data_IF_775080283371
#
_entry.id   IF_775080283371
#
_cell.length_a   1.000
_cell.length_b   1.000
_cell.length_c   1.000
_cell.angle_alpha   90.00
_cell.angle_beta   90.00
_cell.angle_gamma   90.00
#
_symmetry.space_group_name_H-M   'P 1'
#
loop_
_entity.id
_entity.type
_entity.pdbx_description
1 polymer ?
#
# COMPACT_ATOMS: atom_id res chain seq x y z
N UNK A 1 -7.46 12.61 -13.61
CA UNK A 1 -7.29 11.44 -14.71
C UNK A 1 -5.79 11.94 -15.26
N UNK A 2 -5.48 12.82 -15.63
CA UNK A 2 -4.43 13.22 -16.75
C UNK A 2 -2.76 12.36 -15.98
N UNK A 3 -3.19 12.67 -14.47
CA UNK A 3 -1.78 12.49 -13.87
C UNK A 3 -1.43 10.48 -13.75
N UNK A 4 -3.11 10.17 -13.54
CA UNK A 4 -2.77 8.23 -13.93
C UNK A 4 -2.60 7.82 -15.12
N UNK A 5 -2.54 8.80 -16.11
CA UNK A 5 -2.37 8.55 -17.85
C UNK A 5 -1.01 8.87 -17.84
N UNK A 6 0.06 9.37 -17.51
CA UNK A 6 1.12 10.12 -17.13
C UNK A 6 1.96 9.02 -16.37
N UNK A 7 1.76 8.66 -14.82
CA UNK A 7 1.98 7.85 -14.29
C UNK A 7 2.09 6.76 -15.13
N UNK A 8 0.99 6.35 -15.35
CA UNK A 8 0.66 5.02 -16.09
C UNK A 8 1.71 4.46 -17.12
N UNK A 9 2.06 6.20 -18.02
CA UNK A 9 2.68 5.97 -19.09
C UNK A 9 4.96 5.53 -18.67
N UNK A 10 4.87 6.15 -17.75
CA UNK A 10 6.45 6.43 -17.06
C UNK A 10 6.53 5.09 -16.27
N UNK A 11 5.23 4.18 -16.21
CA UNK A 11 5.60 3.10 -15.42
C UNK A 11 6.51 1.86 -16.34
N UNK A 12 7.80 2.63 -16.21
CA UNK A 12 8.74 1.47 -17.00
C UNK A 12 8.89 0.12 -16.03
N UNK A 13 8.20 -1.13 -16.47
CA UNK A 13 8.42 -2.01 -15.53
C UNK A 13 9.81 -2.84 -16.20
N UNK A 14 10.62 -2.35 -17.39
CA UNK A 14 11.34 -2.94 -18.03
C UNK A 14 12.38 -2.82 -16.98
N UNK A 15 13.02 -2.00 -16.33
CA UNK A 15 14.19 -2.15 -15.43
C UNK A 15 14.38 -3.64 -14.87
N UNK A 16 12.93 -4.32 -14.66
CA UNK A 16 13.24 -5.40 -13.67
C UNK A 16 13.40 -6.68 -15.06
N UNK A 17 13.60 -6.92 -16.18
CA UNK A 17 13.61 -7.52 -17.39
C UNK A 17 14.78 -7.47 -17.73
N UNK A 18 15.52 -6.21 -17.47
CA UNK A 18 17.03 -6.14 -18.87
C UNK A 18 17.69 -6.45 -17.74
N UNK A 19 17.49 -6.39 -16.19
CA UNK A 19 18.61 -6.47 -15.34
C UNK A 19 18.38 -7.57 -14.27
N UNK A 20 18.22 -8.44 -14.32
CA UNK A 20 17.56 -9.89 -13.06
C UNK A 20 18.28 -9.76 -11.56
N UNK A 21 19.57 -9.34 -11.84
CA UNK A 21 20.82 -9.22 -10.64
C UNK A 21 20.37 -7.94 -9.89
N UNK A 22 19.14 -6.87 -10.36
CA UNK A 22 18.14 -5.95 -9.49
C UNK A 22 17.24 -6.52 -8.60
N UNK A 23 16.52 -7.25 -9.63
CA UNK A 23 15.51 -7.99 -8.96
C UNK A 23 15.85 -8.61 -7.34
N UNK A 24 16.78 -9.32 -7.64
CA UNK A 24 17.49 -10.07 -6.23
C UNK A 24 18.28 -9.11 -5.71
N UNK A 25 18.59 -7.73 -5.64
CA UNK A 25 19.04 -7.18 -4.75
C UNK A 25 18.01 -5.81 -3.97
N UNK A 26 17.30 -5.17 -5.01
CA UNK A 26 16.02 -4.70 -4.43
C UNK A 26 14.51 -5.19 -4.22
N UNK A 27 14.14 -6.46 -4.46
CA UNK A 27 12.84 -7.10 -4.25
C UNK A 27 13.13 -7.61 -2.90
N UNK A 28 14.15 -7.80 -1.95
CA UNK A 28 14.29 -8.09 -0.54
C UNK A 28 13.66 -6.05 0.05
N UNK A 29 13.90 -5.50 -0.44
CA UNK A 29 13.86 -4.27 0.00
C UNK A 29 12.43 -3.42 -0.08
N UNK A 30 11.71 -3.77 -0.53
CA UNK A 30 10.75 -3.96 -1.10
C UNK A 30 9.77 -4.35 -0.51
N UNK A 31 10.24 -5.95 -0.02
CA UNK A 31 9.05 -6.72 0.93
C UNK A 31 9.46 -5.98 1.98
N UNK A 32 10.58 -5.61 2.29
CA UNK A 32 10.81 -5.20 3.46
C UNK A 32 10.01 -3.69 4.20
N UNK A 33 10.12 -3.45 3.04
CA UNK A 33 9.75 -1.94 3.14
C UNK A 33 7.85 -2.07 3.17
N UNK A 34 7.14 -3.20 2.54
CA UNK A 34 5.96 -3.81 2.29
C UNK A 34 5.43 -3.87 3.63
N UNK A 35 6.01 -4.86 4.72
CA UNK A 35 5.71 -5.21 5.71
C UNK A 35 5.74 -4.17 7.10
N UNK A 36 6.91 -3.56 7.03
CA UNK A 36 7.33 -2.17 7.90
C UNK A 36 6.47 -1.50 7.89
N UNK A 37 5.97 -1.04 6.72
CA UNK A 37 4.77 0.25 6.26
C UNK A 37 3.24 -0.28 6.83
N UNK A 38 2.83 -1.80 6.47
CA UNK A 38 1.73 -2.38 6.93
C UNK A 38 1.62 -2.12 8.43
N UNK A 39 2.87 -2.64 8.71
CA UNK A 39 2.98 -2.49 10.43
C UNK A 39 2.83 -1.24 11.20
N UNK A 40 3.36 -0.35 10.45
CA UNK A 40 3.63 0.83 10.86
C UNK A 40 1.99 1.45 11.05
N UNK A 41 1.18 1.36 10.32
CA UNK A 41 -0.34 1.71 9.88
C UNK A 41 -1.12 1.24 10.89
N UNK A 42 -0.90 0.06 11.12
CA UNK A 42 -1.69 -1.06 11.47
C UNK A 42 -1.38 -0.75 13.07
N UNK A 43 0.21 -0.54 13.51
CA UNK A 43 -0.32 -0.34 15.12
C UNK A 43 0.00 1.07 15.17
N UNK A 44 -0.03 1.93 14.20
CA UNK A 44 -0.40 3.39 14.98
C UNK A 44 -2.16 3.80 14.62
N UNK A 45 -2.57 3.23 13.90
CA UNK A 45 -4.24 2.95 14.34
C UNK A 45 -4.27 2.71 15.18
N UNK A 46 -4.15 1.21 15.25
CA UNK A 46 -4.39 0.74 16.99
C UNK A 46 -4.29 1.85 17.73
N UNK A 47 -2.63 2.36 18.37
CA UNK A 47 -2.73 3.22 19.01
C UNK A 47 -3.21 4.32 19.17
N UNK A 48 -3.78 5.11 18.26
CA UNK A 48 -4.04 6.55 18.12
C UNK A 48 -5.77 6.21 18.35
N UNK A 49 -6.50 5.10 18.27
CA UNK A 49 -8.18 4.47 18.31
C UNK A 49 -8.02 4.30 19.90
N UNK A 50 -6.93 3.66 20.41
CA UNK A 50 -6.86 3.31 21.56
C UNK A 50 -7.07 4.22 22.39
N UNK A 51 -6.31 5.46 22.22
CA UNK A 51 -5.67 7.08 23.18
C UNK A 51 -7.58 7.64 23.15
N UNK A 52 -8.41 7.45 22.19
CA UNK A 52 -9.69 8.08 21.97
C UNK A 52 -10.76 7.30 23.12
N UNK A 53 -10.94 7.97 24.35
CA UNK A 53 -11.68 7.70 24.83
C UNK A 53 -13.13 6.92 24.36
N UNK A 54 -14.15 7.31 23.32
CA UNK A 54 -15.10 7.08 22.81
C UNK A 54 -14.82 6.70 21.30
N UNK A 55 -13.57 5.73 20.79
CA UNK A 55 -14.04 5.00 19.40
C UNK A 55 -14.51 4.03 19.67
N UNK A 56 -15.47 3.81 18.97
CA UNK A 56 -15.89 2.63 18.29
C UNK A 56 -15.32 1.58 18.46
N UNK A 57 -15.46 0.30 18.83
CA UNK A 57 -14.86 -1.10 18.89
C UNK A 57 -14.06 -1.44 17.48
N UNK A 58 -15.30 -1.31 16.46
CA UNK A 58 -15.05 -1.17 15.14
C UNK A 58 -13.95 -1.06 14.06
N UNK A 59 -14.41 0.17 14.64
CA UNK A 59 -13.22 1.39 14.53
C UNK A 59 -11.77 1.32 14.73
N UNK A 60 -11.88 0.77 16.20
CA UNK A 60 -10.16 0.28 16.35
C UNK A 60 -9.49 -1.08 15.78
N UNK A 61 -10.53 -1.88 15.94
CA UNK A 61 -9.97 -3.29 15.31
C UNK A 61 -9.92 -3.25 13.75
N UNK A 62 -10.66 -2.25 12.91
CA UNK A 62 -10.26 -2.80 11.29
C UNK A 62 -10.03 -1.68 10.80
N UNK A 63 -9.71 -0.51 11.21
CA UNK A 63 -9.18 0.92 10.47
C UNK A 63 -7.89 0.84 9.92
N UNK A 64 -6.82 -0.43 10.73
CA UNK A 64 -5.15 -0.43 10.46
C UNK A 64 -5.37 -1.39 8.85
N UNK A 65 -6.15 -1.92 8.85
CA UNK A 65 -6.61 -2.76 7.44
C UNK A 65 -6.93 -1.88 6.34
N UNK A 66 -8.07 -1.39 6.53
CA UNK A 66 -8.35 -0.43 5.64
C UNK A 66 -7.53 0.86 5.31
N UNK A 67 -6.93 1.24 6.27
CA UNK A 67 -5.30 1.80 5.61
C UNK A 67 -4.43 1.55 4.88
N UNK A 68 -4.18 0.02 4.69
CA UNK A 68 -3.50 -0.52 3.78
C UNK A 68 -3.01 -0.05 2.54
N UNK A 69 -4.69 0.21 1.81
CA UNK A 69 -4.38 0.30 -0.03
C UNK A 69 -3.89 1.94 -0.15
N UNK A 70 -2.89 1.71 -0.84
CA UNK A 70 -2.27 3.18 -1.36
C UNK A 70 -1.95 3.20 -2.70
N UNK A 71 -2.58 4.11 -3.65
CA UNK A 71 -1.91 4.64 -5.10
C UNK A 71 -1.51 6.13 -5.56
N UNK A 72 -2.24 6.45 -5.55
CA UNK A 72 -2.29 7.86 -6.36
C UNK A 72 -0.96 9.13 -5.68
N UNK A 73 -0.91 9.32 -4.39
CA UNK A 73 0.05 9.83 -3.90
C UNK A 73 1.20 9.04 -3.41
N UNK A 74 1.23 7.73 -3.31
CA UNK A 74 2.45 7.09 -3.58
C UNK A 74 3.59 7.55 -4.97
N UNK A 75 2.61 6.75 -6.28
CA UNK A 75 2.88 6.75 -6.78
C UNK A 75 3.68 7.95 -7.74
N UNK A 76 2.99 9.28 -7.37
CA UNK A 76 3.28 10.75 -7.42
C UNK A 76 4.81 11.18 -6.75
N UNK A 77 4.45 10.82 -5.69
CA UNK A 77 5.96 11.11 -5.02
C UNK A 77 7.14 10.61 -5.65
N UNK A 78 7.02 9.00 -5.70
CA UNK A 78 7.55 8.53 -6.13
C UNK A 78 8.47 8.42 -7.78
N UNK A 79 7.70 8.98 -8.98
CA UNK A 79 7.59 10.17 -9.92
C UNK A 79 8.40 10.87 -10.01
N UNK A 80 8.19 11.57 -8.58
CA UNK A 80 8.99 12.93 -8.44
C UNK A 80 10.43 12.50 -7.78
N UNK A 81 10.68 11.21 -7.38
CA UNK A 81 11.58 11.46 -6.75
C UNK A 81 12.64 10.15 -7.61
N UNK A 82 12.33 10.14 -8.57
CA UNK A 82 12.87 9.72 -9.76
C UNK A 82 13.69 10.59 -10.38
N UNK A 83 13.04 11.66 -10.66
CA UNK A 83 13.18 12.95 -11.90
C UNK A 83 14.40 13.53 -10.59
N UNK A 84 13.97 13.80 -8.83
CA UNK A 84 15.31 14.64 -8.47
C UNK A 84 16.07 14.10 -7.42
N UNK A 85 16.26 12.45 -7.47
CA UNK A 85 17.52 11.53 -6.74
C UNK A 85 17.81 10.81 -7.97
N UNK A 86 18.89 12.10 -8.72
CA UNK A 86 19.76 11.40 -9.74
C UNK A 86 21.33 11.12 -9.50
N UNK A 87 21.56 10.99 -7.84
CA UNK A 87 22.69 10.52 -7.66
C UNK A 87 23.09 9.11 -8.19
N UNK A 88 24.06 8.90 -8.57
CA UNK A 88 24.29 7.80 -8.64
C UNK A 88 24.19 6.32 -7.39
N UNK A 89 23.62 5.32 -7.70
CA UNK A 89 23.81 4.12 -7.15
C UNK A 89 24.51 3.20 -7.22
N UNK A 90 24.72 1.89 -6.70
CA UNK A 90 25.39 0.76 -7.44
C UNK A 90 24.75 0.22 -8.46
N UNK A 91 25.66 0.07 -9.57
CA UNK A 91 25.11 -0.44 -10.85
C UNK A 91 24.38 0.27 -11.85
N UNK A 92 24.87 1.32 -11.72
CA UNK A 92 24.30 2.29 -12.52
C UNK A 92 22.95 2.73 -12.63
N UNK A 93 22.53 2.52 -11.46
CA UNK A 93 20.57 3.19 -11.07
C UNK A 93 21.66 4.46 -10.32
N UNK A 94 19.95 4.94 -10.15
CA UNK A 94 20.16 6.34 -9.31
C UNK A 94 19.05 5.69 -7.88
N UNK A 95 19.72 6.36 -7.02
CA UNK A 95 18.60 6.58 -5.74
C UNK A 95 16.94 6.70 -5.94
N UNK A 96 16.53 7.25 -6.83
CA UNK A 96 14.78 7.82 -7.43
C UNK A 96 14.70 6.23 -8.33
N UNK A 97 15.04 5.99 -8.76
CA UNK A 97 15.02 5.11 -9.93
C UNK A 97 14.47 3.49 -8.75
N UNK A 98 14.76 3.29 -7.53
CA UNK A 98 14.97 2.40 -6.58
C UNK A 98 13.65 2.41 -5.73
N UNK A 99 13.93 3.99 -5.35
CA UNK A 99 12.48 4.58 -4.84
C UNK A 99 11.13 3.96 -5.87
N UNK A 100 11.09 4.69 -7.10
CA UNK A 100 10.12 4.34 -8.21
C UNK A 100 9.91 2.91 -8.03
N UNK A 101 10.90 1.87 -8.24
CA UNK A 101 10.98 0.21 -8.34
C UNK A 101 10.11 -0.06 -7.15
N UNK A 102 10.76 0.06 -5.67
CA UNK A 102 9.69 -0.48 -4.64
C UNK A 102 8.39 0.13 -4.69
N UNK A 103 8.14 1.78 -4.58
CA UNK A 103 6.89 2.16 -4.60
C UNK A 103 6.21 1.37 -5.83
N UNK A 104 6.25 1.66 -7.10
CA UNK A 104 4.93 1.05 -8.08
C UNK A 104 5.11 -0.68 -7.49
N UNK A 105 6.17 -1.72 -7.31
CA UNK A 105 6.05 -2.79 -7.19
C UNK A 105 4.65 -2.97 -6.01
N UNK A 106 5.38 -2.35 -4.23
CA UNK A 106 4.50 -3.07 -3.37
C UNK A 106 3.04 -2.22 -3.66
N UNK A 107 2.94 -0.97 -4.45
CA UNK A 107 1.36 -0.77 -4.84
C UNK A 107 0.71 -1.41 -5.29
N UNK A 108 1.16 -2.53 -6.10
CA UNK A 108 0.50 -3.67 -7.07
C UNK A 108 0.00 -4.45 -5.52
N UNK A 109 0.84 -4.71 -4.60
CA UNK A 109 0.61 -5.65 -3.88
C UNK A 109 -0.57 -4.71 -2.89
N UNK A 110 -0.47 -3.51 -2.48
CA UNK A 110 -1.80 -3.20 -2.10
C UNK A 110 -2.81 -3.20 -2.56
N UNK A 111 -2.72 -3.14 -3.96
CA UNK A 111 -3.82 -2.76 -4.72
C UNK A 111 -4.65 -4.30 -4.53
N UNK A 112 -3.89 -5.57 -4.43
CA UNK A 112 -4.07 -6.54 -4.37
C UNK A 112 -5.21 -7.34 -3.42
N UNK A 113 -4.25 -6.91 -2.29
CA UNK A 113 -3.64 -7.40 -0.67
C UNK A 113 -4.56 -6.23 0.01
N UNK A 114 -4.86 -5.21 -0.48
CA UNK A 114 -5.11 -4.33 0.48
C UNK A 114 -6.81 -4.03 -0.01
N UNK A 115 -6.80 -3.87 -1.11
CA UNK A 115 -8.52 -3.81 -1.35
C UNK A 115 -9.01 -5.07 -1.09
N UNK A 116 -8.84 -6.19 -0.92
CA UNK A 116 -9.60 -7.28 -0.41
C UNK A 116 -9.52 -7.22 0.82
N UNK A 117 -8.49 -7.03 1.79
CA UNK A 117 -8.61 -6.90 2.74
C UNK A 117 -9.54 -5.80 3.37
N UNK A 118 -9.87 -4.44 2.97
CA UNK A 118 -10.36 -3.34 3.56
C UNK A 118 -11.50 -3.64 2.65
N UNK A 119 -12.11 -4.40 1.81
CA UNK A 119 -13.82 -4.91 1.48
C UNK A 119 -14.06 -5.67 3.00
N UNK A 120 -13.06 -7.33 3.24
CA UNK A 120 -13.76 -8.24 4.38
C UNK A 120 -13.76 -6.68 6.00
N UNK A 121 -12.83 -6.25 6.03
CA UNK A 121 -12.84 -5.09 6.89
C UNK A 121 -13.97 -4.85 7.03
N UNK A 122 -14.87 -3.60 5.94
CA UNK A 122 -15.37 -3.37 5.93
C UNK A 122 -17.02 -4.21 6.17
N UNK A 123 -16.93 -5.22 6.26
CA UNK A 123 -17.88 -6.86 5.91
C UNK A 123 -18.35 -6.86 7.22
N UNK A 124 -17.26 -6.69 8.33
CA UNK A 124 -16.75 -7.75 9.42
C UNK A 124 -17.23 -6.05 10.83
N UNK A 125 -17.24 -4.86 10.33
CA UNK A 125 -17.19 -3.63 10.56
C UNK A 125 -18.39 -3.25 10.83
N UNK A 126 -19.39 -4.60 9.74
CA UNK A 126 -21.17 -3.70 9.50
C UNK A 126 -21.24 -3.08 8.76
N UNK A 127 -20.62 -2.22 8.44
CA UNK A 127 -20.61 -0.95 7.58
C UNK A 127 -21.06 -1.15 5.95
N UNK A 128 -21.21 -2.44 5.46
CA UNK A 128 -21.94 -2.81 4.57
C UNK A 128 -23.25 -3.56 4.48
N UNK A 129 -24.19 -2.91 4.69
CA UNK A 129 -25.72 -3.58 4.47
C UNK A 129 -25.92 -4.50 3.40
N UNK A 130 -26.41 -5.60 4.10
CA UNK A 130 -26.44 -7.05 3.36
C UNK A 130 -25.23 -8.02 3.22
N UNK A 131 -24.42 -7.63 3.65
CA UNK A 131 -23.13 -8.65 4.03
C UNK A 131 -22.65 -9.29 5.24
N UNK A 132 -23.23 -8.36 5.90
CA UNK A 132 -22.44 -8.33 7.23
C UNK A 132 -22.89 -10.28 8.03
N UNK A 133 -22.30 -10.41 8.96
CA UNK A 133 -22.18 -11.49 9.56
C UNK A 133 -23.09 -12.41 10.65
N UNK A 134 -23.98 -10.98 10.81
CA UNK A 134 -25.48 -10.95 11.77
C UNK A 134 -26.60 -11.55 11.32
N UNK A 135 -26.52 -11.74 9.88
CA UNK A 135 -27.56 -12.47 9.10
C UNK A 135 -28.47 -13.55 9.68
N UNK A 136 -28.11 -14.69 10.51
CA UNK A 136 -28.70 -15.44 11.11
C UNK A 136 -29.38 -15.36 12.38
N UNK A 137 -29.40 -13.81 13.09
CA UNK A 137 -30.35 -13.52 14.46
C UNK A 137 -31.07 -12.82 14.07
N UNK A 138 -31.78 -11.94 12.85
CA UNK A 138 -32.35 -10.85 12.72
C UNK A 138 -33.54 -11.40 11.87
N UNK A 139 -33.75 -13.08 11.51
CA UNK A 139 -35.25 -13.54 11.30
C UNK A 139 -35.74 -14.29 12.12
N UNK A 140 -35.50 -14.05 13.18
CA UNK A 140 -36.57 -14.73 14.53
C UNK A 140 -37.57 -13.28 15.08
#
# INVERSE_FOLDING_TARGET
MMFFLISGAELDMSIYYRDPALLLMFLPLAILYFFMRSLGKWAGAYLGSFSEKNCDPMIRKYLGLMLLPQAGVAIGLATTSGQQLTAPFAGGYSYGDIVVCAILSTTILYNIIGAFLTKEALIRAGQIDGMGPNREKRKE
#
